data_IF_962014728964
#
_entry.id   IF_962014728964
#
_cell.length_a   1.000
_cell.length_b   1.000
_cell.length_c   1.000
_cell.angle_alpha   90.00
_cell.angle_beta   90.00
_cell.angle_gamma   90.00
#
_symmetry.space_group_name_H-M   'P 1'
#
loop_
_entity.id
_entity.type
_entity.pdbx_description
1 polymer ?
#
# COMPACT_ATOMS: atom_id res chain seq x y z
N UNK A 1 15.92 -44.75 21.01
CA UNK A 1 17.42 -43.95 20.65
C UNK A 1 16.92 -43.98 18.94
N UNK A 2 16.01 -42.40 18.61
CA UNK A 2 15.60 -41.30 19.16
C UNK A 2 16.68 -40.54 18.30
N UNK A 3 17.21 -40.11 17.51
CA UNK A 3 17.91 -39.49 16.54
C UNK A 3 17.85 -39.32 15.69
N UNK A 4 16.55 -39.70 14.83
CA UNK A 4 16.34 -39.03 13.03
C UNK A 4 14.73 -38.27 13.62
N UNK A 5 14.09 -37.92 14.51
CA UNK A 5 12.98 -37.04 14.56
C UNK A 5 13.60 -35.55 14.69
N UNK A 6 14.97 -35.40 15.02
CA UNK A 6 15.36 -33.43 15.35
C UNK A 6 15.64 -33.04 14.37
N UNK A 7 15.87 -33.42 13.04
CA UNK A 7 16.74 -32.88 11.79
C UNK A 7 15.56 -32.24 10.73
N UNK A 8 14.12 -32.28 10.95
CA UNK A 8 13.25 -31.95 10.20
C UNK A 8 12.66 -30.88 10.72
N UNK A 9 12.81 -30.59 12.12
CA UNK A 9 12.33 -29.23 12.91
C UNK A 9 13.19 -27.98 12.71
N UNK A 10 14.53 -28.52 12.70
CA UNK A 10 15.78 -27.36 12.32
C UNK A 10 15.42 -26.47 10.78
N UNK A 11 14.74 -27.28 9.95
CA UNK A 11 14.65 -26.91 8.62
C UNK A 11 13.61 -25.62 8.38
N UNK A 12 12.63 -25.77 9.31
CA UNK A 12 11.76 -25.10 9.33
C UNK A 12 11.96 -23.33 9.97
N UNK A 13 12.87 -23.02 10.44
CA UNK A 13 13.19 -21.89 10.69
C UNK A 13 14.35 -21.37 9.99
N UNK A 14 15.00 -21.43 8.50
CA UNK A 14 15.42 -21.24 7.45
C UNK A 14 14.35 -20.55 6.27
N UNK A 15 13.46 -21.10 5.93
CA UNK A 15 12.61 -20.05 4.95
C UNK A 15 12.17 -18.84 5.07
N UNK A 16 13.32 -17.54 5.15
CA UNK A 16 13.37 -16.74 5.03
C UNK A 16 13.18 -16.85 3.48
N UNK A 17 11.49 -16.91 2.74
CA UNK A 17 11.42 -17.76 1.74
C UNK A 17 11.85 -16.23 0.95
N UNK A 18 12.94 -16.84 -0.12
CA UNK A 18 13.64 -16.16 -0.73
C UNK A 18 11.99 -15.15 -1.62
N UNK A 19 12.76 -13.62 -1.45
CA UNK A 19 11.95 -13.02 -2.06
C UNK A 19 11.80 -13.41 -3.71
N UNK A 20 10.94 -13.66 -4.37
CA UNK A 20 10.68 -13.58 -5.76
C UNK A 20 11.48 -12.39 -6.22
N UNK A 21 12.63 -12.95 -6.69
CA UNK A 21 13.36 -11.80 -7.38
C UNK A 21 13.24 -11.40 -8.55
N UNK A 22 11.94 -11.62 -9.08
CA UNK A 22 11.42 -10.59 -10.32
C UNK A 22 10.52 -9.54 -9.56
N UNK A 23 9.85 -9.71 -8.47
CA UNK A 23 9.13 -8.97 -7.85
C UNK A 23 9.96 -7.31 -7.65
N UNK A 24 9.32 -6.32 -7.74
CA UNK A 24 10.00 -5.04 -7.32
C UNK A 24 9.52 -4.66 -6.07
N UNK A 25 10.22 -4.31 -5.09
CA UNK A 25 9.73 -3.87 -3.59
C UNK A 25 8.30 -2.90 -3.64
N UNK A 26 7.58 -3.34 -2.90
CA UNK A 26 5.88 -2.64 -2.79
C UNK A 26 5.33 -3.67 -3.55
N UNK A 27 5.52 -4.76 -4.28
CA UNK A 27 5.04 -5.64 -4.95
C UNK A 27 4.43 -7.14 -4.43
N UNK A 28 3.63 -8.06 -4.89
CA UNK A 28 3.39 -8.81 -3.85
C UNK A 28 2.89 -9.96 -5.14
N UNK A 29 3.05 -11.29 -4.94
CA UNK A 29 2.73 -12.70 -5.77
C UNK A 29 1.39 -13.15 -5.64
N UNK A 30 0.98 -12.63 -4.35
CA UNK A 30 -0.31 -13.50 -3.90
C UNK A 30 -1.77 -12.46 -4.19
N UNK A 31 -2.47 -13.15 -4.52
CA UNK A 31 -3.94 -12.30 -4.94
C UNK A 31 -5.37 -11.88 -3.93
N UNK A 32 -4.53 -11.47 -2.30
CA UNK A 32 -4.88 -11.31 -1.62
C UNK A 32 -4.61 -10.30 -0.59
N UNK A 33 -5.36 -8.97 0.02
CA UNK A 33 -4.60 -8.38 1.07
C UNK A 33 -5.73 -7.77 1.92
N UNK A 34 -5.62 -7.06 2.84
CA UNK A 34 -5.95 -6.19 4.08
C UNK A 34 -6.33 -4.79 3.28
N UNK A 35 -7.74 -4.20 4.03
CA UNK A 35 -7.55 -2.66 4.23
C UNK A 35 -7.16 -2.43 5.49
N UNK A 36 -5.82 -0.92 4.90
CA UNK A 36 -5.71 -0.27 5.85
C UNK A 36 -4.38 -0.42 6.65
N UNK A 37 -3.15 0.07 7.14
CA UNK A 37 -1.73 0.11 7.90
C UNK A 37 -1.84 -0.57 9.05
N UNK A 38 -3.10 -0.42 9.89
CA UNK A 38 -2.98 -1.18 11.04
C UNK A 38 -3.60 -2.56 10.88
N UNK A 39 -3.61 -2.98 9.74
CA UNK A 39 -4.15 -4.44 9.64
C UNK A 39 -2.93 -5.69 9.27
N UNK A 40 -2.11 -4.67 8.37
CA UNK A 40 -1.04 -5.22 7.74
C UNK A 40 -0.04 -6.11 8.72
N UNK A 41 0.22 -6.10 10.22
CA UNK A 41 0.77 -7.07 10.72
C UNK A 41 -0.19 -8.63 10.79
N UNK A 42 -1.44 -8.94 10.52
CA UNK A 42 -2.22 -10.06 9.90
C UNK A 42 -1.66 -10.86 8.76
N UNK A 43 -0.98 -10.39 8.08
CA UNK A 43 -0.76 -10.59 6.52
C UNK A 43 0.37 -11.17 7.02
N UNK A 44 1.87 -11.48 7.95
CA UNK A 44 2.85 -12.06 8.00
C UNK A 44 3.47 -11.82 6.96
N UNK A 45 3.86 -10.70 6.67
CA UNK A 45 4.70 -9.97 5.68
C UNK A 45 4.09 -11.01 3.98
N UNK A 46 3.12 -11.15 3.66
CA UNK A 46 2.47 -11.47 3.09
C UNK A 46 0.89 -11.23 2.14
N UNK A 47 1.19 -10.61 0.44
CA UNK A 47 -0.01 -9.94 0.62
C UNK A 47 -0.18 -8.59 0.29
N UNK A 48 -1.20 -7.74 -0.56
CA UNK A 48 -1.03 -6.62 -0.30
C UNK A 48 -2.01 -6.10 0.66
N UNK A 49 -1.49 -4.71 0.95
CA UNK A 49 -2.13 -3.85 2.13
C UNK A 49 -2.72 -2.36 1.15
N UNK A 50 -3.72 -1.99 1.35
CA UNK A 50 -4.51 -1.38 0.70
C UNK A 50 -4.77 -0.21 1.64
N UNK A 51 -4.25 1.00 1.01
CA UNK A 51 -4.26 2.25 2.29
C UNK A 51 -4.55 3.33 1.34
N UNK A 52 -5.66 4.14 2.26
CA UNK A 52 -6.57 5.10 1.74
C UNK A 52 -6.02 7.09 2.41
N UNK A 53 -5.73 7.49 1.79
CA UNK A 53 -5.06 8.67 2.21
C UNK A 53 -6.20 9.71 1.24
N UNK A 54 -6.39 11.11 2.63
CA UNK A 54 -7.73 11.94 1.84
C UNK A 54 -6.23 13.06 1.40
N UNK A 55 -6.45 13.81 0.36
CA UNK A 55 -5.19 14.33 -0.35
C UNK A 55 -5.98 15.87 -0.54
N UNK A 56 -7.36 16.29 -0.32
CA UNK A 56 -7.65 17.52 -0.64
C UNK A 56 -7.80 18.02 -2.31
N UNK A 57 -7.74 19.46 -2.19
CA UNK A 57 -7.27 19.90 -3.38
C UNK A 57 -6.12 21.47 -3.78
N UNK A 58 -5.30 21.40 -2.33
CA UNK A 58 -4.82 22.48 -1.99
C UNK A 58 -3.40 21.82 -3.03
N UNK A 59 -2.71 22.90 -4.45
CA UNK A 59 -2.55 22.51 -5.24
C UNK A 59 -0.69 23.28 -4.50
N UNK A 60 -0.29 23.74 -3.75
CA UNK A 60 0.59 24.05 -3.28
C UNK A 60 0.92 23.33 -1.71
N UNK A 61 0.19 22.19 -1.72
CA UNK A 61 0.64 21.33 -0.59
C UNK A 61 1.30 20.03 -1.26
N UNK A 62 2.57 20.07 -0.58
CA UNK A 62 3.72 18.64 -0.90
C UNK A 62 4.12 17.76 0.01
N UNK A 63 3.25 17.92 1.38
CA UNK A 63 2.88 16.71 2.22
C UNK A 63 2.46 15.28 1.54
N UNK A 64 3.06 14.51 2.13
CA UNK A 64 3.33 12.85 0.94
C UNK A 64 3.13 11.85 2.69
N UNK A 65 3.33 10.80 2.55
CA UNK A 65 3.56 9.64 3.71
C UNK A 65 4.83 8.71 2.58
N UNK A 66 5.55 7.58 3.71
CA UNK A 66 6.18 7.31 3.48
C UNK A 66 5.56 5.44 3.73
N UNK A 67 5.94 4.71 2.97
CA UNK A 67 5.63 3.37 2.77
C UNK A 67 6.25 1.86 2.55
N UNK A 68 7.87 2.68 2.87
CA UNK A 68 8.96 2.00 2.80
C UNK A 68 8.79 1.09 3.79
N UNK A 69 8.36 1.20 5.42
CA UNK A 69 8.53 -0.16 6.23
C UNK A 69 7.53 -1.21 5.89
N UNK A 70 6.30 -0.87 5.28
CA UNK A 70 5.35 -2.10 4.66
C UNK A 70 5.98 -3.20 3.47
N UNK A 71 6.69 -1.75 2.64
CA UNK A 71 7.26 -2.53 1.60
C UNK A 71 8.53 -3.13 2.07
N UNK A 72 9.29 -3.05 2.84
CA UNK A 72 10.46 -3.68 3.46
C UNK A 72 10.06 -5.01 4.35
N UNK A 73 8.77 -5.05 4.67
CA UNK A 73 8.28 -6.11 5.61
C UNK A 73 7.65 -7.14 4.22
N UNK A 74 8.23 -6.82 3.12
CA UNK A 74 7.84 -7.58 1.67
C UNK A 74 6.22 -7.91 1.41
N UNK A 75 5.63 -6.60 2.10
CA UNK A 75 4.09 -6.61 1.60
C UNK A 75 3.98 -5.85 0.35
N UNK A 76 3.43 -5.96 -0.56
CA UNK A 76 2.93 -5.31 -1.99
C UNK A 76 1.67 -4.06 -1.20
N UNK A 77 2.12 -2.95 -1.64
CA UNK A 77 1.62 -1.50 -1.13
C UNK A 77 0.81 -0.90 -2.47
N UNK A 78 -0.60 -0.84 -1.95
CA UNK A 78 -1.59 -0.08 -2.87
C UNK A 78 -1.90 1.13 -2.57
N UNK A 79 -1.88 2.28 -2.55
CA UNK A 79 -2.25 3.96 -1.85
C UNK A 79 -3.29 4.22 -3.09
N UNK A 80 -4.65 4.27 -2.38
CA UNK A 80 -5.73 5.21 -2.93
C UNK A 80 -5.75 6.37 -2.60
N UNK A 81 -5.56 7.70 -3.58
CA UNK A 81 -5.78 8.87 -2.89
C UNK A 81 -7.16 9.41 -3.12
N UNK A 82 -7.67 9.94 -2.04
CA UNK A 82 -9.19 10.76 -2.38
C UNK A 82 -9.09 11.97 -1.90
N UNK A 83 -10.26 12.92 -1.98
CA UNK A 83 -10.08 14.04 -2.49
C UNK A 83 -10.74 14.33 -0.87
N UNK A 84 -11.36 13.69 -0.21
CA UNK A 84 -11.37 13.30 1.47
C UNK A 84 -12.32 12.08 1.59
N UNK A 85 -12.99 11.96 2.59
CA UNK A 85 -14.13 11.09 3.03
C UNK A 85 -15.39 11.85 3.13
N UNK A 86 -16.26 10.89 3.21
CA UNK A 86 -17.47 11.31 3.80
C UNK A 86 -17.47 12.37 4.73
N UNK A 87 -18.31 13.44 4.28
CA UNK A 87 -19.45 13.22 3.67
C UNK A 87 -18.60 14.80 2.33
N UNK A 88 -17.05 14.75 2.24
CA UNK A 88 -16.79 15.33 1.49
C UNK A 88 -16.72 14.90 -0.09
N UNK A 89 -16.74 13.49 -0.19
CA UNK A 89 -16.71 12.36 -1.10
C UNK A 89 -15.10 12.18 -1.42
N UNK A 90 -14.68 11.07 -2.34
CA UNK A 90 -13.20 10.84 -2.85
C UNK A 90 -12.92 10.88 -3.92
N UNK A 91 -13.69 11.97 -4.97
CA UNK A 91 -13.71 12.91 -6.21
C UNK A 91 -13.81 14.13 -5.94
N UNK A 92 -13.72 15.49 -6.10
CA UNK A 92 -14.10 16.36 -6.19
C UNK A 92 -15.28 17.20 -7.00
N UNK A 93 -15.62 17.85 -6.84
CA UNK A 93 -16.71 18.70 -8.19
C UNK A 93 -15.63 19.13 -9.62
N UNK A 94 -15.89 18.97 -10.68
CA UNK A 94 -15.34 19.39 -11.60
C UNK A 94 -14.22 20.39 -12.00
N UNK A 95 -14.78 21.62 -11.38
CA UNK A 95 -13.91 22.79 -11.27
C UNK A 95 -12.76 22.61 -10.47
N UNK A 96 -12.49 21.63 -9.79
CA UNK A 96 -10.85 21.02 -8.46
C UNK A 96 -10.47 20.25 -9.03
N UNK A 97 -10.70 19.33 -10.17
CA UNK A 97 -9.68 18.22 -11.07
C UNK A 97 -8.41 19.20 -11.31
N UNK A 98 -8.52 20.04 -11.47
CA UNK A 98 -6.82 20.22 -11.97
C UNK A 98 -5.99 20.41 -10.95
N UNK A 99 -6.68 20.82 -9.71
CA UNK A 99 -5.95 20.79 -7.96
C UNK A 99 -5.83 19.93 -7.61
N UNK A 100 -6.75 19.46 -7.72
CA UNK A 100 -6.60 17.56 -7.09
C UNK A 100 -5.67 17.06 -7.82
N UNK A 101 -5.72 16.76 -8.96
CA UNK A 101 -4.84 15.94 -10.19
C UNK A 101 -3.00 16.19 -9.73
N UNK A 102 -3.15 17.79 -9.27
CA UNK A 102 -1.66 18.42 -9.34
C UNK A 102 -1.25 17.89 -7.93
N UNK A 103 -2.20 17.91 -6.74
CA UNK A 103 -2.20 17.51 -5.34
C UNK A 103 -1.78 16.47 -5.50
N UNK A 104 -2.61 15.00 -6.20
CA UNK A 104 -2.38 13.84 -6.04
C UNK A 104 -0.60 13.50 -6.70
N UNK A 105 -0.71 13.88 -7.83
CA UNK A 105 1.09 14.19 -8.41
C UNK A 105 2.07 14.93 -7.10
N UNK A 106 2.16 15.40 -6.38
CA UNK A 106 2.73 16.39 -5.44
C UNK A 106 2.71 15.49 -4.12
N UNK A 107 2.11 14.56 -4.20
CA UNK A 107 1.94 13.45 -2.95
C UNK A 107 2.76 12.39 -3.68
N UNK A 108 2.53 11.52 -4.96
CA UNK A 108 3.12 10.44 -5.28
C UNK A 108 4.63 10.79 -5.50
N UNK A 109 4.94 11.84 -5.92
CA UNK A 109 6.46 12.34 -5.72
C UNK A 109 6.94 12.40 -4.64
N UNK A 110 6.39 12.84 -3.88
CA UNK A 110 7.49 12.97 -2.55
C UNK A 110 7.33 12.00 -1.31
N UNK A 111 6.41 10.73 -1.97
CA UNK A 111 5.81 9.31 -1.48
C UNK A 111 7.08 8.30 -1.48
N UNK A 112 7.54 7.53 -0.68
CA UNK A 112 8.56 6.51 -0.69
C UNK A 112 7.97 5.02 -0.38
N UNK A 113 8.23 3.93 -1.17
CA UNK A 113 8.20 2.85 -0.83
C UNK A 113 6.46 2.04 -1.31
N UNK A 114 6.10 2.81 -2.48
CA UNK A 114 4.42 2.66 -2.92
C UNK A 114 5.14 3.32 -4.08
N UNK A 115 4.67 2.40 -5.45
CA UNK A 115 4.28 2.85 -7.11
C UNK A 115 2.79 2.58 -7.57
N UNK A 116 2.11 1.69 -7.07
CA UNK A 116 0.71 1.49 -7.55
C UNK A 116 -0.25 2.51 -6.85
N UNK A 117 -0.66 3.19 -7.54
CA UNK A 117 -1.29 4.49 -7.57
C UNK A 117 -3.19 4.06 -7.57
N UNK A 118 -4.30 4.37 -6.79
CA UNK A 118 -5.33 4.55 -7.74
C UNK A 118 -5.95 6.16 -6.86
N UNK A 119 -7.02 6.35 -7.95
CA UNK A 119 -7.14 7.92 -7.58
C UNK A 119 -8.98 7.81 -7.64
N UNK A 120 -9.08 7.74 -6.77
CA UNK A 120 -10.85 8.01 -5.51
C UNK A 120 -11.18 6.23 -5.39
N UNK A 121 -12.37 6.24 -4.67
CA UNK A 121 -13.35 5.17 -4.66
C UNK A 121 -14.64 5.48 -5.03
N UNK A 122 -15.58 4.29 -5.81
CA UNK A 122 -16.54 4.76 -5.68
C UNK A 122 -17.38 6.14 -6.58
N UNK A 123 -16.61 6.55 -7.66
CA UNK A 123 -16.78 7.79 -8.04
C UNK A 123 -18.51 8.30 -8.66
N UNK A 124 -18.81 7.40 -8.73
CA UNK A 124 -20.30 7.33 -9.22
C UNK A 124 -21.41 7.72 -8.66
N UNK A 125 -20.86 8.12 -7.37
CA UNK A 125 -21.81 8.57 -6.17
C UNK A 125 -22.38 9.78 -6.35
N UNK A 126 -21.75 10.99 -7.53
CA UNK A 126 -22.35 12.25 -7.84
C UNK A 126 -23.31 12.36 -8.42
#
# INVERSE_FOLDING_TARGET
>A
MQAQATAREATSHSMAKARDKTLRQGESSYIYGIHDREGAHLLGGKGWVAISEAVGCNRDDWGSRAYTDLADQGLGVIVRLNHGYCPTGTIPTLKSYPHFAQRCGNFVENSHGCHIWVIGNEPNLA
#
